data_IF_325270269056
#
_entry.id   IF_325270269056
#
_cell.length_a   1.000
_cell.length_b   1.000
_cell.length_c   1.000
_cell.angle_alpha   90.00
_cell.angle_beta   90.00
_cell.angle_gamma   90.00
#
_symmetry.space_group_name_H-M   'P 1'
#
loop_
_entity.id
_entity.type
_entity.pdbx_description
1 polymer ?
#
# COMPACT_ATOMS: atom_id res chain seq x y z
N UNK A 1 -30.84 34.56 5.65
CA UNK A 1 -30.28 33.16 4.93
C UNK A 1 -30.49 32.63 6.31
N UNK A 2 -31.38 31.12 6.57
CA UNK A 2 -31.41 30.37 7.66
C UNK A 2 -30.09 29.57 7.44
N UNK A 3 -29.92 29.36 8.90
CA UNK A 3 -29.19 27.96 8.83
C UNK A 3 -29.22 27.01 7.87
N UNK A 4 -30.70 26.52 8.04
CA UNK A 4 -31.25 25.57 7.11
C UNK A 4 -30.84 25.44 5.58
N UNK A 5 -31.12 26.76 4.82
CA UNK A 5 -30.29 27.32 3.83
C UNK A 5 -29.06 26.95 3.37
N UNK A 6 -27.73 27.24 4.41
CA UNK A 6 -26.46 26.30 4.15
C UNK A 6 -26.05 25.55 4.50
N UNK A 7 -27.05 24.58 5.23
CA UNK A 7 -26.68 23.19 5.44
C UNK A 7 -27.58 22.52 3.66
N UNK A 8 -28.24 23.27 3.44
CA UNK A 8 -28.91 22.58 2.18
C UNK A 8 -27.87 22.42 0.93
N UNK A 9 -27.32 24.04 0.89
CA UNK A 9 -26.08 24.15 0.24
C UNK A 9 -24.94 23.74 -0.11
N UNK A 10 -24.46 22.97 1.41
CA UNK A 10 -23.13 22.20 1.55
C UNK A 10 -23.52 20.93 1.21
N UNK A 11 -24.91 20.58 1.10
CA UNK A 11 -24.88 19.02 1.16
C UNK A 11 -25.35 19.08 -0.76
N UNK A 12 -25.63 19.71 -1.48
CA UNK A 12 -25.50 20.08 -2.52
C UNK A 12 -24.64 19.71 -3.25
N UNK A 13 -23.96 20.91 -2.93
CA UNK A 13 -22.33 20.94 -3.18
C UNK A 13 -21.69 19.23 -2.93
N UNK A 14 -21.21 18.73 -2.02
CA UNK A 14 -20.74 17.02 -1.70
C UNK A 14 -21.42 16.30 -2.50
N UNK A 15 -22.93 16.36 -2.38
CA UNK A 15 -23.31 15.34 -3.81
C UNK A 15 -22.98 15.47 -4.95
N UNK A 16 -23.16 16.52 -5.66
CA UNK A 16 -22.51 16.99 -6.89
C UNK A 16 -21.01 16.57 -7.10
N UNK A 17 -19.78 17.06 -6.17
CA UNK A 17 -19.01 16.42 -6.22
C UNK A 17 -18.69 14.77 -6.21
N UNK A 18 -19.39 14.10 -5.25
CA UNK A 18 -19.06 12.46 -4.67
C UNK A 18 -19.96 11.63 -5.85
N UNK A 19 -21.02 11.82 -6.55
CA UNK A 19 -21.49 11.40 -7.89
C UNK A 19 -20.90 11.05 -8.84
N UNK A 20 -19.17 11.56 -8.85
CA UNK A 20 -18.11 10.52 -9.84
C UNK A 20 -17.50 10.59 -9.32
N UNK A 21 -17.28 10.21 -8.01
CA UNK A 21 -15.96 9.56 -7.65
C UNK A 21 -16.26 8.30 -7.16
N UNK A 22 -16.10 7.29 -8.03
CA UNK A 22 -16.36 5.75 -8.04
C UNK A 22 -16.98 5.27 -9.35
N UNK A 23 -17.03 6.18 -10.43
CA UNK A 23 -17.38 5.56 -11.84
C UNK A 23 -16.23 5.54 -13.12
N UNK A 24 -15.51 6.08 -12.39
CA UNK A 24 -13.79 6.75 -13.46
C UNK A 24 -13.21 5.18 -14.13
N UNK A 25 -12.22 5.22 -15.15
CA UNK A 25 -11.79 4.27 -15.53
C UNK A 25 -11.34 3.21 -14.46
N UNK A 26 -10.53 4.32 -13.26
CA UNK A 26 -10.01 3.48 -12.73
C UNK A 26 -10.49 2.53 -11.47
N UNK A 27 -11.91 3.22 -11.28
CA UNK A 27 -12.59 2.35 -10.36
C UNK A 27 -13.13 1.19 -11.29
N UNK A 28 -13.24 1.02 -12.50
CA UNK A 28 -13.93 -0.29 -12.96
C UNK A 28 -12.53 -1.46 -12.76
N UNK A 29 -11.06 -1.01 -13.14
CA UNK A 29 -10.21 -1.57 -13.16
C UNK A 29 -9.83 -2.32 -11.85
N UNK A 30 -9.73 -1.60 -10.60
CA UNK A 30 -9.74 -2.32 -9.34
C UNK A 30 -11.11 -3.20 -9.05
N UNK A 31 -12.24 -3.08 -9.62
CA UNK A 31 -12.90 -3.95 -9.96
C UNK A 31 -13.25 -5.26 -10.31
N UNK A 32 -11.98 -5.26 -11.13
CA UNK A 32 -11.85 -5.89 -12.49
C UNK A 32 -10.29 -7.15 -11.66
N UNK A 33 -9.54 -6.36 -10.63
CA UNK A 33 -8.73 -6.82 -10.06
C UNK A 33 -9.19 -7.91 -9.43
N UNK A 34 -7.99 -9.38 -9.56
CA UNK A 34 -8.73 -10.57 -8.70
C UNK A 34 -7.79 -10.83 -7.75
N UNK A 35 -8.98 -10.88 -6.20
CA UNK A 35 -8.52 -10.86 -4.97
C UNK A 35 -7.67 -12.09 -4.75
N UNK A 36 -6.20 -11.64 -4.36
CA UNK A 36 -6.08 -13.31 -4.40
C UNK A 36 -6.60 -14.17 -3.23
N UNK A 37 -6.45 -15.14 -3.32
CA UNK A 37 -7.10 -16.58 -2.14
C UNK A 37 -5.64 -16.30 -1.38
N UNK A 38 -5.92 -17.06 0.07
CA UNK A 38 -5.01 -17.10 0.66
C UNK A 38 -4.07 -17.52 0.99
N UNK A 39 -4.18 -19.42 0.00
CA UNK A 39 -2.88 -19.81 -0.31
C UNK A 39 -2.38 -19.08 -1.38
N UNK A 40 -2.60 -18.49 -2.01
CA UNK A 40 -1.73 -17.87 -2.96
C UNK A 40 -0.70 -16.41 -2.42
N UNK A 41 -1.62 -16.02 -1.57
CA UNK A 41 -1.10 -14.66 -1.30
C UNK A 41 0.28 -15.26 0.08
N UNK A 42 0.25 -16.41 0.99
CA UNK A 42 0.32 -17.05 1.57
C UNK A 42 2.36 -17.62 0.66
N UNK A 43 1.92 -18.14 0.09
CA UNK A 43 3.12 -18.82 -1.28
C UNK A 43 4.19 -17.62 -1.90
N UNK A 44 3.37 -16.16 -1.96
CA UNK A 44 4.17 -15.03 -2.12
C UNK A 44 4.62 -14.68 -0.96
N UNK A 45 3.62 -14.34 0.10
CA UNK A 45 4.64 -13.74 1.12
C UNK A 45 5.89 -14.77 2.18
N UNK A 46 5.54 -16.27 1.64
CA UNK A 46 7.00 -16.99 1.90
C UNK A 46 8.35 -16.97 1.21
N UNK A 47 7.95 -16.85 0.14
CA UNK A 47 9.01 -16.30 -1.10
C UNK A 47 9.94 -15.29 -0.73
N UNK A 48 8.45 -13.89 -1.20
CA UNK A 48 9.25 -13.01 -0.35
C UNK A 48 10.05 -12.55 1.01
N UNK A 49 9.38 -13.04 1.76
CA UNK A 49 10.22 -13.33 2.95
C UNK A 49 11.41 -13.54 3.45
N UNK A 50 11.58 -14.90 2.73
CA UNK A 50 12.73 -15.80 2.66
C UNK A 50 14.00 -14.93 1.66
N UNK A 51 13.21 -13.74 0.52
CA UNK A 51 14.66 -13.26 -0.03
C UNK A 51 15.08 -12.22 0.50
N UNK A 52 14.18 -11.62 1.83
CA UNK A 52 14.40 -10.42 2.84
C UNK A 52 15.00 -11.16 3.61
N UNK A 53 15.00 -11.89 4.08
CA UNK A 53 15.94 -12.47 5.23
C UNK A 53 17.13 -12.47 4.56
N UNK A 54 17.24 -13.34 3.40
CA UNK A 54 18.66 -13.87 2.65
C UNK A 54 19.29 -12.81 2.63
N UNK A 55 19.00 -11.28 1.69
CA UNK A 55 20.03 -10.40 1.49
C UNK A 55 20.31 -9.92 2.41
N UNK A 56 19.17 -9.54 3.48
CA UNK A 56 19.73 -8.46 4.99
C UNK A 56 20.47 -9.70 5.70
N UNK A 57 21.00 -10.96 5.72
CA UNK A 57 21.33 -11.86 6.28
C UNK A 57 22.98 -11.39 5.39
N UNK A 58 23.16 -11.32 3.79
CA UNK A 58 24.15 -11.09 3.26
C UNK A 58 24.86 -9.67 3.42
N UNK A 59 23.73 -8.57 3.75
CA UNK A 59 24.33 -7.12 4.01
C UNK A 59 24.82 -7.18 5.58
N UNK A 60 24.40 -8.21 6.42
CA UNK A 60 24.86 -8.31 7.72
C UNK A 60 26.17 -9.05 7.92
N UNK A 61 26.14 -9.74 6.83
CA UNK A 61 27.67 -10.53 7.11
C UNK A 61 28.76 -9.79 6.77
N UNK A 62 28.21 -8.74 5.66
CA UNK A 62 29.61 -7.64 4.79
C UNK A 62 29.57 -6.69 5.92
N UNK A 63 28.49 -6.42 6.34
CA UNK A 63 29.00 -5.35 8.02
C UNK A 63 29.89 -6.49 8.66
N UNK A 64 29.69 -7.13 9.45
CA UNK A 64 30.00 -7.65 10.40
C UNK A 64 31.57 -7.98 9.93
N UNK A 65 32.19 -8.97 8.77
CA UNK A 65 33.55 -8.74 8.08
C UNK A 65 34.14 -7.10 8.30
N UNK A 66 33.06 -6.10 7.64
CA UNK A 66 34.21 -4.85 7.49
C UNK A 66 33.77 -4.61 8.46
N UNK A 67 32.94 -4.15 9.06
CA UNK A 67 32.77 -3.20 10.82
C UNK A 67 33.29 -3.78 11.80
N UNK A 68 33.25 -4.97 12.23
CA UNK A 68 33.85 -5.76 13.51
C UNK A 68 34.99 -6.29 13.12
N UNK A 69 35.45 -7.24 12.41
CA UNK A 69 36.27 -7.95 12.02
C UNK A 69 37.56 -6.93 11.44
N UNK A 70 37.08 -6.18 10.86
CA UNK A 70 38.68 -5.11 10.02
C UNK A 70 38.72 -4.38 10.64
N UNK A 71 39.08 -4.17 11.83
CA UNK A 71 39.30 -3.37 12.40
C UNK A 71 40.21 -2.61 12.02
N UNK A 72 40.52 -1.96 10.89
CA UNK A 72 42.01 -1.25 10.21
C UNK A 72 42.34 0.03 11.29
N UNK A 73 43.65 -0.58 11.81
CA UNK A 73 44.47 0.20 12.78
C UNK A 73 43.97 1.67 12.61
#
# INVERSE_FOLDING_TARGET
MSVEDKAVEVQERIERKFSGIGKGKYARIIRMAKKPDRDEYLKVLLITGFGIVLIGLIGFIIYLIMGVYFKVP
#
